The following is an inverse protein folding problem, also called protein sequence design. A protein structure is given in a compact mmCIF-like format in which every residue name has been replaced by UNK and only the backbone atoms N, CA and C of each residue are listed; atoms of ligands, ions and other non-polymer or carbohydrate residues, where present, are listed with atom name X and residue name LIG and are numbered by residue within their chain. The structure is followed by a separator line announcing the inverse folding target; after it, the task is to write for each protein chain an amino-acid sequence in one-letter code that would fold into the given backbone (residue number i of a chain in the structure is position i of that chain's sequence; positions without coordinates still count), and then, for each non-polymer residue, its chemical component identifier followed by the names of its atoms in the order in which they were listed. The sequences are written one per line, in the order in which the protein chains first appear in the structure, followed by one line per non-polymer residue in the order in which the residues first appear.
data_IF_841656489366
#
_entry.id   IF_841656489366
#
_cell.length_a   1.000
_cell.length_b   1.000
_cell.length_c   1.000
_cell.angle_alpha   90.00
_cell.angle_beta   90.00
_cell.angle_gamma   90.00
#
_symmetry.space_group_name_H-M   'P 1'
#
loop_
_entity.id
_entity.type
_entity.pdbx_description
1 polymer ?
#
# COMPACT_ATOMS: atom_id res chain seq x y z
N UNK A 1 -26.22 -4.33 3.48
CA UNK A 1 -25.43 -2.87 3.64
C UNK A 1 -26.39 -2.16 3.12
N UNK A 2 -26.48 -1.50 3.88
CA UNK A 2 -27.19 0.36 4.20
C UNK A 2 -26.75 1.12 2.58
N UNK A 3 -26.91 1.63 1.90
CA UNK A 3 -26.77 2.32 0.57
C UNK A 3 -26.15 3.67 1.60
N UNK A 4 -26.69 3.89 2.45
CA UNK A 4 -26.18 5.56 2.77
C UNK A 4 -25.33 5.35 3.81
N UNK A 5 -25.22 4.05 4.33
CA UNK A 5 -23.57 4.04 5.00
C UNK A 5 -22.73 4.36 4.21
N UNK A 6 -22.52 3.78 3.46
CA UNK A 6 -21.61 3.11 2.20
C UNK A 6 -20.81 4.92 1.64
N UNK A 7 -21.54 6.28 1.73
CA UNK A 7 -21.15 7.39 1.37
C UNK A 7 -20.57 8.08 2.57
N UNK A 8 -20.23 7.57 3.42
CA UNK A 8 -19.46 7.99 4.92
C UNK A 8 -18.21 7.22 4.81
N UNK A 9 -18.39 6.47 4.22
CA UNK A 9 -16.50 5.49 4.37
C UNK A 9 -15.71 5.68 3.31
N UNK A 10 -14.57 5.26 3.82
CA UNK A 10 -13.72 6.22 3.03
C UNK A 10 -12.94 5.08 2.13
N UNK A 11 -13.82 3.45 2.56
CA UNK A 11 -13.14 1.78 1.87
C UNK A 11 -14.23 1.26 2.60
N UNK A 12 -13.98 -0.37 2.40
CA UNK A 12 -14.93 -1.23 2.29
C UNK A 12 -13.71 -2.52 1.62
N UNK A 13 -14.47 -3.57 2.99
CA UNK A 13 -13.77 -5.17 2.37
C UNK A 13 -14.32 -5.85 1.57
N UNK A 14 -14.15 -5.81 -0.13
CA UNK A 14 -15.25 -6.79 -0.81
C UNK A 14 -13.64 -8.43 -0.42
N UNK A 15 -14.00 -9.52 -0.14
CA UNK A 15 -13.66 -10.70 0.07
C UNK A 15 -12.67 -10.46 1.37
N UNK A 16 -11.65 -10.54 0.23
CA UNK A 16 -9.77 -10.61 1.22
C UNK A 16 -9.24 -9.25 0.40
N UNK A 17 -9.92 -8.11 -0.27
CA UNK A 17 -9.42 -7.29 -0.82
C UNK A 17 -9.69 -5.54 -0.35
N UNK A 18 -9.40 -4.76 -0.05
CA UNK A 18 -9.92 -3.42 0.52
C UNK A 18 -10.16 -2.73 -0.55
N UNK A 19 -11.21 -2.10 -0.73
CA UNK A 19 -11.80 -1.01 -1.53
C UNK A 19 -11.78 0.32 -1.44
N UNK A 20 -11.18 0.80 -2.66
CA UNK A 20 -11.78 2.35 -2.04
C UNK A 20 -13.22 3.04 -2.63
N UNK A 21 -13.54 3.96 -1.74
CA UNK A 21 -15.47 3.93 -2.19
C UNK A 21 -15.37 5.88 -2.25
N UNK A 22 -15.98 6.24 -3.61
CA UNK A 22 -15.71 7.48 -4.50
C UNK A 22 -17.13 7.62 -4.45
N UNK A 23 -18.26 8.20 -4.12
CA UNK A 23 -19.08 8.86 -4.48
C UNK A 23 -19.62 9.18 -5.89
N UNK A 24 -20.41 8.73 -6.99
CA UNK A 24 -20.19 9.62 -7.85
C UNK A 24 -20.75 10.78 -8.17
N UNK A 25 -20.94 11.71 -7.13
CA UNK A 25 -21.40 12.97 -7.09
C UNK A 25 -19.92 13.75 -6.68
N UNK A 26 -18.94 12.92 -6.30
CA UNK A 26 -17.15 13.56 -6.30
C UNK A 26 -16.54 14.19 -7.57
N UNK A 27 -16.25 15.31 -7.83
CA UNK A 27 -15.41 15.61 -8.80
C UNK A 27 -14.21 14.87 -9.01
N UNK A 28 -13.69 14.96 -10.44
CA UNK A 28 -12.41 14.13 -10.39
C UNK A 28 -11.35 14.84 -9.94
N UNK A 29 -10.97 16.00 -9.26
CA UNK A 29 -10.17 16.78 -8.57
C UNK A 29 -10.47 16.18 -7.51
N UNK A 30 -11.59 16.27 -6.37
CA UNK A 30 -11.59 15.51 -5.67
C UNK A 30 -11.04 14.29 -4.78
N UNK A 31 -11.43 13.30 -6.11
CA UNK A 31 -10.82 12.14 -6.21
C UNK A 31 -9.60 12.11 -6.36
N UNK A 32 -8.91 13.00 -6.79
CA UNK A 32 -7.46 13.10 -7.10
C UNK A 32 -7.00 13.81 -5.61
N UNK A 33 -7.02 14.87 -5.16
CA UNK A 33 -7.16 14.96 -3.58
C UNK A 33 -7.04 14.39 -2.93
N UNK A 34 -8.02 13.14 -2.62
CA UNK A 34 -8.06 12.09 -2.07
C UNK A 34 -7.05 10.57 -2.23
N UNK A 35 -6.03 11.29 -3.29
CA UNK A 35 -5.26 9.88 -3.23
C UNK A 35 -4.13 10.82 -3.32
N UNK A 36 -3.73 11.85 -3.49
CA UNK A 36 -2.42 12.91 -3.48
C UNK A 36 -1.69 12.50 -1.85
N UNK A 37 -2.38 12.26 -1.14
CA UNK A 37 -1.95 11.75 0.52
C UNK A 37 -1.94 10.62 0.30
N UNK A 38 -0.89 9.78 -0.57
CA UNK A 38 -0.41 7.97 -0.58
C UNK A 38 0.83 7.61 -0.42
N UNK A 39 0.98 6.85 0.52
CA UNK A 39 2.78 5.84 0.09
C UNK A 39 2.62 4.87 -0.02
N UNK A 40 3.53 3.80 -0.44
CA UNK A 40 4.07 2.81 -1.05
C UNK A 40 4.51 1.58 -0.14
N UNK A 41 4.00 0.59 0.83
CA UNK A 41 4.61 -0.23 1.75
C UNK A 41 5.30 -1.59 0.24
N UNK A 42 6.27 -1.65 0.34
CA UNK A 42 6.68 -2.57 -0.30
C UNK A 42 7.28 -3.89 0.29
N UNK A 43 8.57 -4.64 -0.66
CA UNK A 43 8.63 -5.82 0.11
C UNK A 43 7.87 -6.55 1.05
N UNK A 44 6.61 -7.00 0.78
CA UNK A 44 5.12 -7.85 0.99
C UNK A 44 5.52 -9.47 0.52
N UNK A 45 4.76 -10.48 1.18
CA UNK A 45 5.14 -11.71 0.87
C UNK A 45 4.17 -11.56 -0.18
N UNK A 46 4.56 -13.37 -1.26
CA UNK A 46 3.58 -13.40 -2.31
C UNK A 46 2.43 -13.74 -1.81
N UNK A 47 1.37 -13.66 -2.54
CA UNK A 47 -0.06 -14.13 -1.47
C UNK A 47 -0.54 -13.15 -0.61
N UNK A 48 0.15 -12.09 0.08
CA UNK A 48 -0.73 -10.80 0.77
C UNK A 48 -1.41 -10.18 0.21
N UNK A 49 -2.76 -10.46 0.85
CA UNK A 49 -3.91 -9.67 0.97
C UNK A 49 -4.10 -8.39 1.62
N UNK A 50 -5.20 -7.63 1.25
CA UNK A 50 -5.79 -6.64 2.01
C UNK A 50 -5.78 -6.83 3.40
N UNK A 51 -6.48 -7.75 4.23
CA UNK A 51 -6.63 -8.10 5.40
C UNK A 51 -5.62 -8.58 6.42
N UNK A 52 -4.34 -8.74 5.66
CA UNK A 52 -3.12 -9.17 6.38
C UNK A 52 -2.32 -7.86 7.11
N UNK A 53 -2.72 -6.85 5.84
CA UNK A 53 -2.54 -5.38 6.21
C UNK A 53 -3.37 -4.27 7.37
N UNK A 54 -4.38 -5.19 8.05
CA UNK A 54 -5.20 -4.24 8.61
C UNK A 54 -5.12 -4.09 10.39
N UNK A 55 -3.43 -4.79 10.96
CA UNK A 55 -3.01 -4.39 12.46
C UNK A 55 -2.13 -3.26 11.30
N UNK A 56 -1.26 -2.80 10.50
CA UNK A 56 -0.72 -1.58 10.27
C UNK A 56 -1.31 -0.35 9.90
N UNK A 57 -2.59 -0.53 8.82
CA UNK A 57 -3.33 0.22 8.48
C UNK A 57 -4.13 0.90 9.40
N UNK A 58 -4.33 0.32 11.08
CA UNK A 58 -5.12 1.15 11.89
C UNK A 58 -4.26 1.47 12.61
N UNK A 59 -2.99 1.03 13.08
CA UNK A 59 -1.79 1.65 13.84
C UNK A 59 -1.22 3.53 13.06
N UNK A 60 -1.04 3.15 11.36
CA UNK A 60 -1.34 4.27 11.03
C UNK A 60 -2.37 4.77 10.78
N UNK A 61 -3.37 4.41 10.88
CA UNK A 61 -4.89 5.38 10.77
C UNK A 61 -4.67 5.83 9.29
N UNK A 62 -4.41 4.60 8.15
CA UNK A 62 -4.98 4.81 6.90
C UNK A 62 -6.37 5.01 6.94
N UNK A 63 -6.60 5.70 5.71
CA UNK A 63 -8.39 5.73 5.52
C UNK A 63 -8.60 4.94 3.98
N UNK A 64 -7.34 4.44 3.76
CA UNK A 64 -7.76 2.85 2.60
C UNK A 64 -5.93 2.62 2.40
N UNK A 65 -6.26 0.98 2.06
CA UNK A 65 -4.93 0.67 0.89
C UNK A 65 -5.53 -0.24 0.10
N UNK A 66 -4.68 0.01 -0.86
CA UNK A 66 -5.00 -1.00 -2.32
C UNK A 66 -3.81 -1.67 -2.56
N UNK A 67 -3.79 -3.45 -2.66
CA UNK A 67 -2.84 -4.19 -3.34
C UNK A 67 -3.43 -4.31 -4.75
N UNK A 68 -2.81 -3.77 -5.93
CA UNK A 68 -2.60 -3.71 -7.20
C UNK A 68 -2.40 -5.54 -7.53
N UNK A 69 -3.35 -5.68 -8.89
CA UNK A 69 -3.39 -6.89 -9.63
C UNK A 69 -2.10 -7.23 -10.64
N UNK A 70 -1.57 -7.83 -10.69
CA UNK A 70 -0.81 -8.28 -11.85
C UNK A 70 -1.57 -7.85 -13.35
N UNK A 71 -1.60 -7.69 -14.73
CA UNK A 71 -2.05 -7.61 -15.44
C UNK A 71 -1.91 -9.19 -16.44
N UNK A 72 -0.80 -9.91 -16.06
CA UNK A 72 -0.28 -10.98 -16.18
C UNK A 72 -1.16 -12.62 -15.77
N UNK A 73 -1.35 -12.21 -14.25
CA UNK A 73 -1.50 -13.21 -13.52
C UNK A 73 -2.84 -13.21 -12.78
N UNK A 74 -3.28 -11.87 -12.59
CA UNK A 74 -3.92 -11.59 -11.57
C UNK A 74 -3.99 -11.61 -10.05
N UNK A 75 -2.50 -12.04 -9.96
CA UNK A 75 -1.94 -12.27 -8.27
C UNK A 75 -1.55 -10.79 -8.21
N UNK A 76 -1.83 -10.65 -6.68
CA UNK A 76 -1.48 -9.41 -5.60
C UNK A 76 0.53 -9.48 -5.79
N UNK A 77 0.44 -7.72 -6.47
CA UNK A 77 1.63 -7.72 -6.22
C UNK A 77 2.13 -7.07 -4.81
N UNK A 78 3.68 -7.56 -4.79
CA UNK A 78 4.22 -7.91 -3.32
C UNK A 78 4.29 -5.93 -2.99
N UNK A 79 3.27 -5.21 -3.03
CA UNK A 79 3.55 -3.73 -2.75
C UNK A 79 2.13 -3.48 -2.48
N UNK A 80 1.87 -2.43 -1.36
CA UNK A 80 0.25 -1.96 -1.34
C UNK A 80 0.67 -0.34 -1.31
N UNK A 81 -0.77 0.36 -1.74
CA UNK A 81 -0.77 1.68 -1.59
C UNK A 81 -1.57 1.76 -0.87
N UNK A 82 -1.03 2.63 0.51
CA UNK A 82 -2.12 3.27 1.68
C UNK A 82 -2.38 4.99 1.24
N UNK A 83 -3.49 4.65 1.90
CA UNK A 83 -3.80 6.80 1.44
C UNK A 83 -4.38 6.93 3.21
N UNK A 84 -4.29 8.25 2.48
CA UNK A 84 -4.42 9.05 4.55
C UNK A 84 -5.23 10.30 4.03
N UNK A 85 -5.62 10.61 5.14
CA UNK A 85 -6.48 12.13 4.95
C UNK A 85 -5.31 13.20 5.17
N UNK A 86 -4.62 13.51 5.75
CA UNK A 86 -3.41 14.14 5.97
C UNK A 86 -2.11 14.72 5.07
N UNK A 87 -1.45 15.64 5.21
CA UNK A 87 0.26 15.17 4.90
C UNK A 87 0.83 14.91 6.14
N UNK A 88 0.64 15.20 6.95
CA UNK A 88 1.36 15.27 8.64
C UNK A 88 1.09 13.51 8.86
N UNK A 89 -0.03 12.84 8.26
CA UNK A 89 0.09 11.47 8.20
C UNK A 89 1.06 10.87 7.96
N UNK A 90 1.25 11.50 6.83
CA UNK A 90 2.40 10.92 5.93
C UNK A 90 3.39 10.90 6.63
N UNK A 91 4.30 12.15 7.38
CA UNK A 91 4.97 12.36 7.17
C UNK A 91 5.56 11.79 8.97
N UNK A 92 4.36 11.74 9.48
CA UNK A 92 4.15 10.37 10.94
C UNK A 92 4.47 9.03 10.53
N UNK A 93 4.28 8.56 9.54
CA UNK A 93 4.83 6.97 8.75
C UNK A 93 6.03 7.19 8.36
N UNK A 94 6.28 7.94 7.73
CA UNK A 94 8.18 7.98 7.18
C UNK A 94 8.88 8.35 8.07
N UNK A 95 8.76 8.89 9.55
CA UNK A 95 9.91 9.46 10.34
C UNK A 95 9.36 7.70 11.57
N UNK A 96 8.20 7.28 11.46
CA UNK A 96 7.65 6.18 12.20
C UNK A 96 8.26 5.23 12.59
N UNK A 97 8.05 3.90 12.89
CA UNK A 97 8.48 2.52 13.16
C UNK A 97 8.74 1.96 12.06
N UNK A 98 9.54 0.87 12.63
CA UNK A 98 9.76 0.26 11.01
C UNK A 98 8.47 -1.18 11.19
N UNK A 99 7.99 -1.59 10.44
CA UNK A 99 6.78 -2.41 10.10
C UNK A 99 7.26 -4.06 9.70
N UNK A 100 7.10 -5.46 10.26
CA UNK A 100 7.37 -6.33 10.02
C UNK A 100 6.22 -7.01 9.72
N UNK A 101 6.06 -7.82 8.43
CA UNK A 101 5.25 -9.10 8.28
C UNK A 101 6.12 -9.84 7.66
N UNK A 102 5.32 -11.17 8.23
CA UNK A 102 6.20 -12.56 8.05
C UNK A 102 7.60 -12.65 7.70
N UNK A 103 8.17 -11.91 9.36
CA UNK A 103 9.26 -11.73 9.31
C UNK A 103 10.03 -10.78 7.95
N UNK A 104 9.55 -10.88 6.92
CA UNK A 104 10.22 -9.81 6.44
C UNK A 104 9.65 -7.70 6.93
N UNK A 105 11.02 -7.26 6.59
CA UNK A 105 10.97 -5.70 6.92
C UNK A 105 10.62 -4.97 6.08
N UNK A 106 9.18 -4.85 6.16
CA UNK A 106 8.68 -3.77 4.90
C UNK A 106 9.17 -2.65 4.66
N UNK A 107 9.52 -1.80 3.91
CA UNK A 107 9.85 -0.61 3.21
C UNK A 107 8.74 0.13 2.60
N UNK A 108 8.54 1.78 3.57
CA UNK A 108 7.85 2.47 2.99
C UNK A 108 8.65 3.73 1.51
N UNK A 109 7.96 3.77 0.22
CA UNK A 109 8.66 4.79 -0.74
C UNK A 109 7.65 5.83 -1.07
N UNK A 110 7.87 6.32 -1.77
CA UNK A 110 6.78 7.19 -2.62
C UNK A 110 6.09 6.39 -3.78
N UNK A 111 4.81 6.92 -4.06
CA UNK A 111 3.73 6.00 -4.70
C UNK A 111 4.25 5.69 -6.16
N UNK A 112 4.98 6.61 -6.58
CA UNK A 112 5.42 6.86 -8.00
C UNK A 112 6.81 5.79 -8.24
N UNK A 113 7.94 5.51 -6.69
CA UNK A 113 8.39 4.59 -6.83
C UNK A 113 9.31 3.53 -7.96
N UNK A 114 10.05 3.36 -8.86
CA UNK A 114 9.87 2.13 -9.31
C UNK A 114 10.83 1.37 -8.81
N UNK A 115 10.12 -0.37 -8.85
CA UNK A 115 11.02 -1.43 -7.85
C UNK A 115 11.23 -2.26 -8.67
N UNK A 116 12.07 -3.03 -8.09
CA UNK A 116 12.49 -3.81 -8.83
C UNK A 116 11.52 -5.31 -8.97
N UNK A 117 11.59 -5.57 -10.60
CA UNK A 117 10.67 -6.81 -11.08
C UNK A 117 10.72 -7.95 -10.06
N UNK A 118 11.72 -8.07 -9.27
CA UNK A 118 11.94 -9.47 -8.53
C UNK A 118 11.99 -9.22 -7.53
N UNK A 119 11.98 -8.49 -6.34
CA UNK A 119 12.24 -8.19 -5.33
C UNK A 119 11.00 -7.23 -4.70
N UNK A 120 10.46 -6.11 -5.55
CA UNK A 120 9.73 -5.16 -5.07
C UNK A 120 9.89 -4.38 -4.68
N UNK A 121 11.20 -3.96 -4.22
CA UNK A 121 11.81 -3.16 -3.33
C UNK A 121 12.56 -1.87 -4.09
N UNK A 122 12.55 -0.56 -4.10
CA UNK A 122 13.22 0.45 -4.28
C UNK A 122 14.98 0.42 -4.68
N UNK A 123 15.49 1.12 -4.82
CA UNK A 123 16.82 1.43 -5.11
C UNK A 123 17.91 0.34 -5.93
N UNK A 124 17.66 -0.71 -6.59
CA UNK A 124 18.08 -1.44 -7.39
C UNK A 124 17.29 -1.65 -8.52
N UNK A 125 17.88 -1.97 -9.61
CA UNK A 125 17.97 -2.92 -10.99
C UNK A 125 17.35 -4.29 -10.71
N UNK A 126 16.51 -4.67 -11.29
CA UNK A 126 16.37 -6.46 -11.40
C UNK A 126 17.88 -7.46 -11.42
N UNK A 127 18.55 -6.74 -12.28
CA UNK A 127 20.13 -7.24 -12.67
C UNK A 127 21.29 -7.53 -11.73
N UNK A 128 21.02 -6.39 -10.69
CA UNK A 128 21.31 -6.54 -9.43
C UNK A 128 21.14 -7.26 -7.81
N UNK A 129 19.94 -7.73 -8.22
CA UNK A 129 19.16 -8.54 -7.38
C UNK A 129 19.82 -9.71 -6.56
N UNK A 130 20.67 -10.52 -7.31
CA UNK A 130 21.74 -11.61 -6.49
C UNK A 130 22.97 -11.02 -6.17
N UNK A 131 23.32 -9.66 -6.44
CA UNK A 131 24.48 -9.04 -5.68
C UNK A 131 24.53 -8.41 -4.45
N UNK A 132 23.10 -8.03 -4.22
CA UNK A 132 23.00 -7.44 -2.92
C UNK A 132 22.56 -8.03 -1.68
N UNK A 133 22.01 -9.45 -1.89
CA UNK A 133 21.40 -10.46 -0.95
C UNK A 133 22.11 -10.65 0.10
N UNK A 134 23.53 -10.64 -0.31
CA UNK A 134 24.54 -10.84 0.65
C UNK A 134 25.04 -9.37 1.69
N UNK A 135 24.49 -8.58 1.04
CA UNK A 135 24.34 -7.10 1.83
C UNK A 135 23.37 -6.59 2.83
N UNK A 136 22.31 -7.82 3.07
CA UNK A 136 21.01 -7.00 4.26
C UNK A 136 20.97 -8.85 4.89
N UNK A 137 21.84 -9.45 5.30
CA UNK A 137 22.07 -10.64 6.27
C UNK A 137 22.79 -9.98 7.68
N UNK A 138 23.25 -8.60 7.89
CA UNK A 138 23.95 -8.02 8.56
C UNK A 138 23.43 -7.24 9.17
#
# INVERSE_FOLDING_TARGET
TDMTTLNKLNSYFVLKDLIRIHPCIMSVEDVRKKSEFSLKLTNLSLDTNGRHLISIGNVIKAIAWIIPKSRANYRNLQYAIFYFKTKESIEAVKNGETYFLDRKRLIWTDPNAKLCFTCQVSGHQSQNYHKNRSALQD
#
